data_IF_245308454856
#
_entry.id   IF_245308454856
#
_cell.length_a   1.000
_cell.length_b   1.000
_cell.length_c   1.000
_cell.angle_alpha   90.00
_cell.angle_beta   90.00
_cell.angle_gamma   90.00
#
_symmetry.space_group_name_H-M   'P 1'
#
loop_
_entity.id
_entity.type
_entity.pdbx_description
1 polymer ?
#
# COMPACT_ATOMS: atom_id res chain seq x y z
N UNK A 1 15.33 -11.89 0.29
CA UNK A 1 15.88 -11.79 2.03
C UNK A 1 17.00 -10.85 1.97
N UNK A 2 16.69 -10.17 3.20
CA UNK A 2 18.00 -9.62 3.27
C UNK A 2 19.00 -10.33 3.45
N UNK A 3 20.26 -10.21 2.44
CA UNK A 3 21.38 -11.47 2.36
C UNK A 3 22.72 -10.69 3.82
N UNK A 4 21.86 -11.67 4.94
CA UNK A 4 23.11 -10.66 5.65
C UNK A 4 22.25 -11.29 6.73
N UNK A 5 23.70 -10.85 7.79
CA UNK A 5 23.06 -11.58 9.45
C UNK A 5 22.03 -10.88 9.99
N UNK A 6 21.60 -11.49 10.74
CA UNK A 6 20.32 -10.66 11.33
C UNK A 6 20.29 -10.33 12.39
N UNK A 7 21.99 -9.89 13.12
CA UNK A 7 22.24 -9.65 14.44
C UNK A 7 21.89 -7.78 14.28
N UNK A 8 21.58 -7.13 13.38
CA UNK A 8 20.85 -5.63 13.09
C UNK A 8 19.47 -5.44 13.89
N UNK A 9 18.95 -6.76 13.96
CA UNK A 9 17.48 -6.65 14.34
C UNK A 9 17.20 -6.76 15.60
N UNK A 10 16.37 -6.37 16.10
CA UNK A 10 16.12 -6.27 17.75
C UNK A 10 15.46 -7.72 18.16
N UNK A 11 15.57 -7.89 19.69
CA UNK A 11 14.87 -9.21 19.64
C UNK A 11 13.45 -9.66 18.96
N UNK A 12 12.65 -7.93 19.53
CA UNK A 12 11.20 -8.12 18.72
C UNK A 12 10.84 -8.30 17.77
N UNK A 13 11.59 -7.44 16.77
CA UNK A 13 11.41 -7.69 15.74
C UNK A 13 11.65 -8.95 15.10
N UNK A 14 12.67 -9.83 15.58
CA UNK A 14 12.63 -11.47 15.51
C UNK A 14 11.99 -12.19 16.01
N UNK A 15 11.36 -12.21 17.23
CA UNK A 15 9.99 -12.45 17.80
C UNK A 15 8.74 -12.43 16.59
N UNK A 16 8.62 -11.29 16.32
CA UNK A 16 7.46 -11.16 15.42
C UNK A 16 7.43 -11.49 14.16
N UNK A 17 9.04 -11.80 13.41
CA UNK A 17 8.97 -12.54 12.19
C UNK A 17 8.72 -13.63 12.57
N UNK A 18 9.20 -14.42 13.25
CA UNK A 18 9.13 -16.27 14.17
C UNK A 18 7.03 -16.18 13.64
N UNK A 19 6.38 -15.10 14.60
CA UNK A 19 4.97 -15.44 14.34
C UNK A 19 4.51 -15.27 13.60
N UNK A 20 4.77 -14.57 12.59
CA UNK A 20 4.24 -14.00 11.12
C UNK A 20 4.66 -15.35 10.70
N UNK A 21 5.96 -15.99 10.07
CA UNK A 21 6.10 -17.34 10.09
C UNK A 21 5.25 -18.36 10.23
N UNK A 22 4.79 -18.73 11.52
CA UNK A 22 4.51 -19.69 12.12
C UNK A 22 3.19 -19.49 11.40
N UNK A 23 2.24 -18.15 11.61
CA UNK A 23 0.93 -18.10 10.61
C UNK A 23 1.09 -18.34 9.09
N UNK A 24 2.27 -18.52 8.29
CA UNK A 24 2.33 -18.63 6.71
C UNK A 24 2.36 -19.89 6.59
N UNK A 25 3.14 -20.85 7.67
CA UNK A 25 3.52 -22.43 8.03
C UNK A 25 2.48 -23.13 8.10
N UNK A 26 1.67 -22.35 9.06
CA UNK A 26 0.05 -23.14 9.07
C UNK A 26 -0.68 -23.04 8.12
N UNK A 27 -0.57 -21.82 7.17
CA UNK A 27 -1.41 -22.65 5.93
C UNK A 27 -0.62 -23.08 4.75
N UNK A 28 0.09 -23.99 5.34
CA UNK A 28 0.54 -24.61 4.33
C UNK A 28 2.11 -23.75 3.09
N UNK A 29 2.86 -22.41 3.48
CA UNK A 29 4.06 -21.51 2.62
C UNK A 29 4.82 -22.79 3.01
N UNK A 30 5.63 -22.86 2.06
CA UNK A 30 6.81 -23.05 2.25
C UNK A 30 7.58 -22.16 3.55
N UNK A 31 8.79 -23.09 4.01
CA UNK A 31 9.36 -22.39 5.39
C UNK A 31 10.28 -20.96 4.69
N UNK A 32 10.77 -20.99 3.83
CA UNK A 32 11.31 -20.24 3.25
C UNK A 32 10.67 -18.95 2.64
N UNK A 33 9.60 -19.87 2.05
CA UNK A 33 8.59 -18.32 1.50
C UNK A 33 8.12 -17.59 3.16
N UNK A 34 7.25 -18.58 3.88
CA UNK A 34 6.72 -18.03 5.09
C UNK A 34 8.13 -17.27 5.73
N UNK A 35 9.42 -17.29 6.03
CA UNK A 35 10.07 -16.12 6.89
C UNK A 35 10.39 -15.12 5.54
N UNK A 36 10.43 -15.37 4.21
CA UNK A 36 10.25 -14.29 3.02
C UNK A 36 9.09 -13.48 3.69
N UNK A 37 8.21 -13.95 3.54
CA UNK A 37 6.77 -12.96 3.86
C UNK A 37 6.92 -12.54 5.41
N UNK A 38 7.33 -13.11 6.11
CA UNK A 38 7.74 -12.46 7.97
C UNK A 38 8.36 -11.12 7.74
N UNK A 39 10.16 -11.67 7.06
CA UNK A 39 10.79 -10.07 7.31
C UNK A 39 10.53 -9.58 6.75
N UNK A 40 9.95 -9.67 5.00
CA UNK A 40 9.15 -8.29 4.43
C UNK A 40 8.05 -7.20 5.22
N UNK A 41 7.56 -8.36 5.57
CA UNK A 41 6.43 -7.33 6.64
C UNK A 41 6.92 -6.59 7.80
N UNK A 42 7.71 -7.40 8.31
CA UNK A 42 8.56 -6.70 9.26
C UNK A 42 9.48 -5.45 9.22
N UNK A 43 10.13 -5.54 7.92
CA UNK A 43 10.48 -4.53 7.61
C UNK A 43 9.96 -3.45 6.52
N UNK A 44 8.35 -4.22 6.22
CA UNK A 44 8.38 -2.80 6.24
C UNK A 44 7.55 -1.74 6.97
N UNK A 45 7.12 -2.28 8.19
CA UNK A 45 6.89 -1.68 9.49
C UNK A 45 7.61 -1.33 10.11
N UNK A 46 8.99 -1.41 9.77
CA UNK A 46 10.27 -0.68 11.02
C UNK A 46 11.38 0.10 9.65
N UNK A 47 11.42 -0.71 8.65
CA UNK A 47 12.29 0.09 7.74
C UNK A 47 13.38 -0.40 7.80
N UNK A 48 13.66 -1.80 8.30
CA UNK A 48 14.76 -2.55 8.61
C UNK A 48 15.01 -2.95 10.36
N UNK A 49 16.72 -2.96 10.28
CA UNK A 49 16.86 -3.58 11.48
C UNK A 49 16.80 -2.24 12.36
N UNK A 50 17.09 -2.25 14.10
CA UNK A 50 16.78 -1.41 14.71
C UNK A 50 17.82 -1.39 16.21
N UNK A 51 18.67 -2.21 15.72
CA UNK A 51 20.18 -2.19 16.54
C UNK A 51 21.25 -1.05 15.35
N UNK A 52 22.47 -1.17 16.16
CA UNK A 52 23.37 -0.43 15.64
C UNK A 52 23.85 -0.80 14.31
N UNK A 53 23.51 0.42 13.15
CA UNK A 53 23.77 0.13 12.13
C UNK A 53 22.93 -0.31 11.42
N UNK A 54 21.95 -0.89 11.61
CA UNK A 54 20.51 -0.90 10.96
C UNK A 54 19.66 0.09 10.38
N UNK A 55 18.88 -0.04 9.02
CA UNK A 55 18.33 0.88 8.29
C UNK A 55 17.19 1.45 9.22
N UNK A 56 16.62 0.59 9.82
CA UNK A 56 15.31 0.73 11.11
C UNK A 56 15.50 2.35 11.74
N UNK A 57 16.87 2.32 11.98
CA UNK A 57 17.28 3.59 13.03
C UNK A 57 16.46 4.76 12.41
N UNK A 58 16.87 5.13 10.98
CA UNK A 58 16.65 6.23 9.94
C UNK A 58 14.98 6.42 9.98
N UNK A 59 14.70 5.34 10.51
CA UNK A 59 12.96 5.54 10.51
C UNK A 59 12.44 6.27 11.51
N UNK A 60 11.30 7.19 11.47
CA UNK A 60 10.76 7.77 12.57
C UNK A 60 9.77 6.98 12.83
N UNK A 61 9.54 7.02 14.67
CA UNK A 61 8.19 6.26 14.93
C UNK A 61 6.49 6.51 14.22
N UNK A 62 6.55 7.89 14.23
CA UNK A 62 5.80 8.23 13.00
C UNK A 62 5.10 7.60 12.23
N UNK A 63 5.99 7.74 11.31
CA UNK A 63 6.36 6.56 9.92
C UNK A 63 5.99 5.36 10.20
N UNK A 64 6.75 4.60 11.31
CA UNK A 64 6.82 3.23 11.69
C UNK A 64 5.37 2.94 12.17
N UNK A 65 4.45 3.92 12.36
CA UNK A 65 3.46 3.77 13.35
C UNK A 65 2.55 3.86 11.95
N UNK A 66 2.56 4.54 11.00
CA UNK A 66 1.71 5.11 9.82
C UNK A 66 1.98 3.56 8.33
N UNK A 67 3.01 3.05 8.70
CA UNK A 67 2.90 1.94 7.79
C UNK A 67 2.17 0.71 8.71
N UNK A 68 2.57 0.58 9.82
CA UNK A 68 1.62 -0.44 10.91
C UNK A 68 -0.09 -0.21 10.47
N UNK A 69 -0.06 0.89 10.86
CA UNK A 69 -1.76 1.44 10.32
C UNK A 69 -1.82 1.05 8.94
N UNK A 70 -1.34 1.15 7.98
CA UNK A 70 -1.72 0.86 6.37
C UNK A 70 -1.33 -0.59 6.18
N UNK A 71 -0.51 -1.31 6.74
CA UNK A 71 -0.49 -2.36 6.56
C UNK A 71 -1.45 -3.56 7.30
N UNK A 72 -2.01 -3.06 8.34
CA UNK A 72 -3.12 -3.36 8.82
C UNK A 72 -4.70 -3.43 7.81
N UNK A 73 -4.99 -1.92 7.69
CA UNK A 73 -5.62 -1.39 6.97
C UNK A 73 -6.02 -2.10 5.74
N UNK A 74 -5.21 -2.54 4.86
CA UNK A 74 -4.46 -3.59 3.70
C UNK A 74 -5.42 -5.03 4.39
N UNK A 75 -5.00 -5.45 5.23
CA UNK A 75 -5.08 -6.87 5.34
C UNK A 75 -6.68 -6.76 6.15
N UNK A 76 -7.13 -5.52 6.24
CA UNK A 76 -8.58 -6.05 6.49
C UNK A 76 -9.41 -5.70 5.00
N UNK A 77 -8.72 -4.62 4.33
CA UNK A 77 -9.43 -4.84 3.06
C UNK A 77 -9.39 -6.06 2.17
N UNK A 78 -8.37 -6.57 2.17
CA UNK A 78 -8.23 -8.59 1.47
C UNK A 78 -9.34 -9.38 2.23
N UNK A 79 -9.39 -9.14 3.17
CA UNK A 79 -10.47 -9.88 4.64
C UNK A 79 -11.95 -9.37 3.28
N UNK A 80 -12.10 -8.40 3.04
CA UNK A 80 -13.78 -7.68 2.94
C UNK A 80 -13.50 -7.92 0.85
N UNK A 81 -12.97 -8.84 0.42
CA UNK A 81 -12.68 -8.67 -1.33
C UNK A 81 -11.99 -7.75 -1.69
N UNK A 82 -11.69 -7.01 -1.24
CA UNK A 82 -10.80 -5.97 -1.80
C UNK A 82 -9.58 -6.30 -2.03
N UNK A 83 -9.01 -5.98 -3.67
CA UNK A 83 -7.84 -6.27 -3.79
C UNK A 83 -6.30 -5.60 -3.26
N UNK A 84 -5.35 -6.38 -2.62
CA UNK A 84 -4.96 -6.05 -1.76
C UNK A 84 -3.63 -5.04 -3.04
N UNK A 85 -3.85 -4.67 -4.22
CA UNK A 85 -2.82 -4.05 -5.07
C UNK A 85 -3.56 -2.20 -5.60
N UNK A 86 -4.50 -1.77 -5.15
CA UNK A 86 -5.21 -0.22 -5.37
C UNK A 86 -4.16 0.34 -4.73
N UNK A 87 -3.68 0.35 -3.83
CA UNK A 87 -2.68 1.58 -3.20
C UNK A 87 -1.67 1.65 -3.58
N UNK A 88 -0.73 1.11 -4.23
CA UNK A 88 0.55 1.60 -5.24
C UNK A 88 0.32 2.79 -6.17
N UNK A 89 -0.55 1.99 -6.97
CA UNK A 89 -1.14 2.38 -8.16
C UNK A 89 -1.83 3.04 -8.67
N UNK A 90 -2.36 3.43 -7.06
CA UNK A 90 -3.46 4.97 -6.86
C UNK A 90 -2.38 5.97 -6.72
N UNK A 91 -1.48 5.94 -5.78
CA UNK A 91 -0.79 7.09 -5.26
C UNK A 91 0.24 7.86 -5.59
N UNK A 92 0.58 7.18 -6.80
CA UNK A 92 1.25 7.85 -8.13
C UNK A 92 0.42 8.51 -8.95
N UNK A 93 -1.21 8.37 -9.64
CA UNK A 93 -1.84 9.05 -10.54
C UNK A 93 -2.65 10.23 -10.05
N UNK A 94 -2.29 11.01 -9.23
CA UNK A 94 -3.45 11.84 -8.40
C UNK A 94 -2.83 13.36 -7.94
N UNK A 95 -1.62 14.19 -9.16
CA UNK A 95 -1.56 15.35 -8.53
C UNK A 95 -1.32 15.81 -10.05
N UNK A 96 -2.15 16.51 -10.86
CA UNK A 96 -1.44 17.24 -12.16
C UNK A 96 -2.98 17.24 -12.94
N UNK A 97 -2.76 18.43 -13.70
CA UNK A 97 -3.96 18.76 -14.66
C UNK A 97 -3.94 18.05 -15.67
N UNK A 98 -3.26 17.33 -15.80
CA UNK A 98 -2.85 16.17 -16.61
C UNK A 98 -3.47 14.78 -16.89
N UNK A 99 -4.00 14.03 -15.68
CA UNK A 99 -4.13 13.54 -15.35
C UNK A 99 -5.54 12.98 -15.63
N UNK A 100 -6.77 14.09 -15.67
CA UNK A 100 -8.38 14.32 -16.24
C UNK A 100 -8.29 13.98 -17.18
N UNK A 101 -7.33 14.20 -18.51
CA UNK A 101 -7.46 14.24 -20.40
C UNK A 101 -6.80 12.79 -20.56
N UNK A 102 -6.10 12.06 -19.31
CA UNK A 102 -5.28 10.55 -19.62
C UNK A 102 -6.71 9.61 -18.75
N UNK A 103 -7.59 9.97 -18.08
CA UNK A 103 -8.68 9.34 -17.71
C UNK A 103 -9.37 8.58 -18.72
N UNK A 104 -10.03 7.39 -18.31
CA UNK A 104 -10.99 6.69 -19.56
C UNK A 104 -12.34 7.81 -19.06
N UNK A 105 -13.33 7.34 -20.12
CA UNK A 105 -14.51 8.13 -20.28
C UNK A 105 -15.59 7.58 -18.08
N UNK A 106 -15.11 6.41 -18.26
CA UNK A 106 -16.05 5.53 -17.10
C UNK A 106 -15.32 6.52 -15.60
N UNK A 107 -14.15 6.46 -16.03
CA UNK A 107 -13.43 7.22 -14.67
C UNK A 107 -13.95 8.78 -14.49
N UNK A 108 -13.84 9.20 -15.82
CA UNK A 108 -14.35 11.08 -15.86
C UNK A 108 -15.87 10.94 -15.50
N UNK A 109 -16.59 9.97 -15.75
CA UNK A 109 -18.29 9.77 -15.03
C UNK A 109 -18.58 9.44 -13.94
N UNK A 110 -17.39 8.90 -13.39
CA UNK A 110 -17.56 8.42 -11.90
C UNK A 110 -17.11 9.82 -10.90
N UNK A 111 -16.13 10.63 -11.62
CA UNK A 111 -15.34 11.53 -10.92
C UNK A 111 -16.44 12.96 -10.93
N UNK A 112 -16.98 13.22 -12.48
CA UNK A 112 -18.66 14.03 -12.15
C UNK A 112 -19.52 13.62 -11.55
N UNK A 113 -19.64 12.38 -11.33
CA UNK A 113 -20.93 11.98 -10.51
C UNK A 113 -20.41 12.59 -8.58
N UNK A 114 -19.25 12.06 -8.31
CA UNK A 114 -19.00 12.64 -7.21
C UNK A 114 -18.59 14.33 -7.18
N UNK A 115 -18.64 15.14 -8.22
CA UNK A 115 -18.99 16.59 -8.53
C UNK A 115 -20.26 17.00 -8.72
N UNK A 116 -20.95 16.15 -8.79
CA UNK A 116 -22.34 16.50 -8.66
C UNK A 116 -22.68 17.36 -10.25
N UNK A 117 -21.74 16.91 -11.23
CA UNK A 117 -21.87 17.64 -12.75
C UNK A 117 -23.08 16.83 -13.36
N UNK A 118 -24.20 17.84 -13.53
CA UNK A 118 -25.70 18.14 -14.03
C UNK A 118 -25.08 17.25 -15.93
N UNK A 119 -25.94 16.78 -16.42
CA UNK A 119 -25.96 16.37 -17.75
C UNK A 119 -24.77 15.22 -18.13
N UNK A 120 -24.12 14.80 -17.21
CA UNK A 120 -22.89 14.06 -17.37
C UNK A 120 -23.03 13.02 -18.17
N UNK A 121 -24.09 11.94 -17.97
CA UNK A 121 -24.17 10.74 -18.65
C UNK A 121 -24.49 11.10 -20.47
N UNK A 122 -24.76 12.43 -20.61
CA UNK A 122 -25.01 12.66 -22.03
C UNK A 122 -23.51 13.12 -22.93
N UNK A 123 -22.57 13.35 -21.62
CA UNK A 123 -21.07 14.01 -22.00
C UNK A 123 -20.58 12.96 -22.85
N UNK A 124 -19.84 13.55 -23.96
CA UNK A 124 -18.52 12.58 -24.37
C UNK A 124 -17.64 12.76 -23.64
N UNK A 125 -15.83 12.18 -23.47
CA UNK A 125 -15.26 11.98 -23.07
C UNK A 125 -14.73 13.80 -22.50
N UNK A 126 -14.25 14.17 -23.81
CA UNK A 126 -13.48 15.85 -24.40
C UNK A 126 -14.58 16.44 -23.08
N UNK A 127 -16.17 16.45 -23.44
CA UNK A 127 -16.80 17.21 -22.21
C UNK A 127 -17.02 16.78 -21.25
N UNK A 128 -16.40 15.79 -20.58
CA UNK A 128 -16.65 15.33 -19.47
C UNK A 128 -15.33 16.22 -18.70
N UNK A 129 -14.09 15.79 -19.85
CA UNK A 129 -12.53 16.69 -19.22
C UNK A 129 -13.24 18.14 -18.76
N UNK A 130 -13.54 18.66 -19.88
CA UNK A 130 -14.00 20.24 -20.02
C UNK A 130 -14.95 21.05 -18.58
N UNK A 131 -16.15 20.19 -18.32
CA UNK A 131 -17.01 20.12 -17.06
C UNK A 131 -15.85 19.96 -15.86
N UNK A 132 -15.16 19.23 -15.84
CA UNK A 132 -14.04 19.01 -14.74
C UNK A 132 -12.94 19.73 -14.32
N UNK A 133 -12.83 20.19 -15.12
CA UNK A 133 -11.97 21.57 -15.36
C UNK A 133 -12.64 22.61 -14.82
N UNK A 134 -13.09 23.10 -15.18
CA UNK A 134 -14.10 24.20 -14.55
C UNK A 134 -15.04 23.92 -13.79
N UNK A 135 -15.27 22.61 -13.25
CA UNK A 135 -15.66 22.97 -11.80
C UNK A 135 -15.19 22.30 -10.84
#
# INVERSE_FOLDING_TARGET
>A
MPRGDKSKYSDKQKRKAEHIEDSYKAKGVSESEAEARAWATVNKQSGGGERKGGSGRAKSETAKRAERKDSAHRAAQTRSGHPANRGSASRGKRQGSTAVSEMTRDELMQLARKRDIRGRSRMRKAELIEALSRA
#
